data_IF_376144034969
#
_entry.id   IF_376144034969
#
_cell.length_a   1.000
_cell.length_b   1.000
_cell.length_c   1.000
_cell.angle_alpha   90.00
_cell.angle_beta   90.00
_cell.angle_gamma   90.00
#
_symmetry.space_group_name_H-M   'P 1'
#
loop_
_entity.id
_entity.type
_entity.pdbx_description
1 polymer ?
#
# COMPACT_ATOMS: atom_id res chain seq x y z
N UNK A 1 -1.61 8.27 28.32
CA UNK A 1 0.53 7.95 28.03
C UNK A 1 -0.05 8.90 26.59
N UNK A 2 0.45 9.62 26.12
CA UNK A 2 0.50 10.51 24.79
C UNK A 2 1.57 9.81 24.38
N UNK A 3 1.95 8.62 23.23
CA UNK A 3 3.14 8.73 22.24
C UNK A 3 2.99 9.38 21.17
N UNK A 4 4.42 9.94 21.73
CA UNK A 4 4.89 10.87 20.21
C UNK A 4 4.31 9.95 18.93
N UNK A 5 3.58 10.82 18.53
CA UNK A 5 3.59 10.36 16.97
C UNK A 5 4.56 9.76 16.23
N UNK A 6 4.69 8.51 15.75
CA UNK A 6 5.77 7.77 15.35
C UNK A 6 5.97 8.34 14.16
N UNK A 7 7.60 9.08 13.97
CA UNK A 7 7.29 9.88 12.57
C UNK A 7 8.51 8.59 11.77
N UNK A 8 7.30 8.81 10.51
CA UNK A 8 8.00 7.87 8.95
C UNK A 8 9.07 8.58 8.92
N UNK A 9 10.55 7.99 9.12
CA UNK A 9 11.56 9.15 8.87
C UNK A 9 12.77 8.29 8.06
N UNK A 10 13.01 8.58 6.61
CA UNK A 10 14.10 8.81 6.20
C UNK A 10 15.20 8.20 6.68
N UNK A 11 15.77 9.61 7.50
CA UNK A 11 16.66 9.83 8.54
C UNK A 11 16.93 8.45 8.90
N UNK A 12 16.16 7.66 9.81
CA UNK A 12 16.55 6.54 10.80
C UNK A 12 16.94 5.48 10.25
N UNK A 13 16.74 5.08 8.77
CA UNK A 13 17.45 3.93 8.45
C UNK A 13 18.76 3.76 8.05
N UNK A 14 18.59 2.47 8.60
CA UNK A 14 20.75 2.54 8.63
C UNK A 14 21.02 3.03 6.92
N UNK A 15 22.74 3.36 6.80
CA UNK A 15 23.04 3.65 5.73
C UNK A 15 23.22 2.28 5.27
N UNK A 16 23.76 1.36 5.78
CA UNK A 16 23.63 0.14 4.54
C UNK A 16 22.72 0.11 3.84
N UNK A 17 21.17 -0.35 4.79
CA UNK A 17 19.73 -0.20 3.87
C UNK A 17 19.61 0.53 3.27
N UNK A 18 20.30 1.45 2.94
CA UNK A 18 19.93 3.00 2.08
C UNK A 18 21.16 2.11 1.03
N UNK A 19 22.36 1.98 1.10
CA UNK A 19 22.74 1.37 0.08
C UNK A 19 22.55 0.68 -0.77
N UNK A 20 21.89 -0.46 -0.48
CA UNK A 20 21.27 -1.53 -1.08
C UNK A 20 20.00 -0.96 -2.00
N UNK A 21 19.41 -0.28 -1.26
CA UNK A 21 18.09 0.15 -2.39
C UNK A 21 19.08 1.22 -3.03
N UNK A 22 19.64 1.24 -2.63
CA UNK A 22 20.24 2.46 -4.32
C UNK A 22 21.09 1.71 -5.16
N UNK A 23 21.69 0.51 -4.61
CA UNK A 23 21.77 -0.60 -5.65
C UNK A 23 20.99 -1.44 -6.12
N UNK A 24 19.59 -1.30 -5.87
CA UNK A 24 18.38 -2.12 -6.70
C UNK A 24 18.50 -0.72 -7.57
N UNK A 25 18.41 0.41 -7.67
CA UNK A 25 17.86 1.16 -8.77
C UNK A 25 19.01 1.14 -9.92
N UNK A 26 20.61 1.18 -9.33
CA UNK A 26 21.09 1.33 -10.16
C UNK A 26 21.22 0.07 -10.99
N UNK A 27 20.98 -1.32 -10.70
CA UNK A 27 21.06 -1.79 -11.24
C UNK A 27 19.47 -2.61 -11.70
N UNK A 28 18.84 -1.57 -12.54
CA UNK A 28 17.38 -1.35 -12.75
C UNK A 28 17.26 -2.51 -13.66
N UNK A 29 18.11 -2.53 -14.83
CA UNK A 29 17.84 -3.46 -15.88
C UNK A 29 18.04 -4.82 -15.70
N UNK A 30 18.62 -4.86 -15.06
CA UNK A 30 19.19 -6.31 -14.05
C UNK A 30 18.02 -6.85 -13.18
N UNK A 31 17.34 -7.24 -13.97
CA UNK A 31 15.61 -7.30 -12.61
C UNK A 31 16.16 -8.49 -12.08
N UNK A 32 16.96 -9.51 -12.09
CA UNK A 32 17.51 -10.58 -11.12
C UNK A 32 18.33 -9.75 -9.56
N UNK A 33 19.06 -8.73 -10.46
CA UNK A 33 20.36 -8.34 -9.58
C UNK A 33 19.46 -7.63 -8.68
N UNK A 34 18.87 -6.31 -9.47
CA UNK A 34 18.21 -5.69 -8.84
C UNK A 34 17.53 -6.02 -7.50
N UNK A 35 16.25 -7.56 -7.65
CA UNK A 35 15.61 -7.82 -6.83
C UNK A 35 16.57 -8.76 -5.43
N UNK A 36 17.61 -8.96 -6.18
CA UNK A 36 18.67 -9.40 -4.59
C UNK A 36 18.46 -8.26 -3.76
N UNK A 37 19.25 -7.16 -4.30
CA UNK A 37 19.51 -5.81 -3.19
C UNK A 37 17.83 -6.16 -2.36
N UNK A 38 16.91 -5.86 -3.12
CA UNK A 38 15.95 -5.34 -2.64
C UNK A 38 15.70 -6.43 -0.96
N UNK A 39 16.06 -7.57 -1.65
CA UNK A 39 15.76 -8.37 -0.88
C UNK A 39 16.36 -8.42 0.74
N UNK A 40 17.85 -8.44 0.57
CA UNK A 40 18.80 -8.17 1.08
C UNK A 40 18.72 -6.58 2.29
N UNK A 41 17.61 -5.28 1.35
CA UNK A 41 17.41 -4.44 2.03
C UNK A 41 16.52 -4.82 2.58
N UNK A 42 15.37 -5.67 2.39
CA UNK A 42 14.24 -6.20 3.54
C UNK A 42 14.56 -7.29 4.84
N UNK A 43 15.58 -7.57 4.59
CA UNK A 43 16.13 -8.96 5.53
C UNK A 43 17.13 -7.80 6.78
N UNK A 44 17.90 -6.91 6.13
CA UNK A 44 18.08 -5.52 7.07
C UNK A 44 17.54 -4.51 8.07
N UNK A 45 16.48 -4.41 7.17
CA UNK A 45 15.32 -3.28 7.52
C UNK A 45 14.48 -3.70 8.09
N UNK A 46 14.40 -5.08 8.24
CA UNK A 46 13.02 -6.02 9.54
C UNK A 46 11.50 -5.03 9.20
N UNK A 47 10.94 -4.37 9.51
CA UNK A 47 9.69 -4.24 8.99
C UNK A 47 9.58 -2.74 8.88
N UNK A 48 10.58 -2.11 9.08
CA UNK A 48 10.40 -0.15 8.93
C UNK A 48 9.56 0.22 7.74
N UNK A 49 8.67 0.94 7.93
CA UNK A 49 7.36 0.97 7.11
C UNK A 49 8.04 1.98 6.05
N UNK A 50 9.04 2.76 5.69
CA UNK A 50 9.65 3.58 4.89
C UNK A 50 10.68 2.60 3.59
N UNK A 51 11.33 2.01 4.39
CA UNK A 51 11.58 0.67 3.28
C UNK A 51 10.91 -0.14 2.91
N UNK A 52 9.53 -0.64 3.50
CA UNK A 52 7.92 -1.13 2.92
C UNK A 52 7.63 -0.73 1.83
N UNK A 53 7.26 0.90 1.85
CA UNK A 53 6.89 1.62 0.98
C UNK A 53 8.04 1.82 -0.38
N UNK A 54 9.19 1.88 0.31
CA UNK A 54 10.19 1.87 -1.40
C UNK A 54 9.93 0.49 -2.16
N UNK A 55 10.10 -0.22 -1.65
CA UNK A 55 9.91 -1.95 -1.94
C UNK A 55 8.40 -1.88 -2.51
N UNK A 56 7.57 -1.77 -2.00
CA UNK A 56 6.21 -1.41 -2.70
C UNK A 56 6.40 -0.87 -3.73
N UNK A 57 6.87 0.39 -3.99
CA UNK A 57 7.33 0.99 -5.51
C UNK A 57 8.17 0.39 -5.98
N UNK A 58 9.12 -0.46 -5.60
CA UNK A 58 10.09 -1.05 -6.64
C UNK A 58 9.44 -1.71 -7.38
N UNK A 59 8.34 -3.02 -6.64
CA UNK A 59 8.00 -3.74 -7.02
C UNK A 59 6.41 -3.15 -8.28
N UNK A 60 5.67 -2.64 -7.96
CA UNK A 60 4.85 -1.88 -8.62
C UNK A 60 5.51 -1.39 -9.83
N UNK A 61 6.33 -0.55 -9.80
CA UNK A 61 7.00 -0.21 -10.99
C UNK A 61 7.54 -0.84 -12.09
N UNK A 62 8.09 -2.35 -11.19
CA UNK A 62 8.65 -3.04 -11.86
C UNK A 62 7.35 -4.22 -12.61
N UNK A 63 6.11 -3.86 -12.83
CA UNK A 63 5.16 -4.48 -13.02
C UNK A 63 5.00 -5.60 -12.18
N UNK A 64 5.81 -6.12 -11.12
CA UNK A 64 5.59 -7.19 -10.13
C UNK A 64 4.51 -7.16 -9.66
N UNK A 65 2.83 -7.08 -9.95
CA UNK A 65 1.75 -6.97 -9.32
C UNK A 65 1.69 -7.83 -7.88
N UNK A 66 1.56 -9.18 -8.14
CA UNK A 66 1.95 -10.28 -6.56
C UNK A 66 2.82 -9.89 -5.67
N UNK A 67 4.10 -9.57 -6.41
CA UNK A 67 5.09 -8.83 -4.44
C UNK A 67 4.99 -7.52 -4.44
N UNK A 68 4.02 -6.31 -5.38
CA UNK A 68 3.80 -5.44 -4.59
C UNK A 68 2.54 -5.47 -3.52
N UNK A 69 1.95 -6.51 -4.17
CA UNK A 69 0.16 -7.01 -3.54
C UNK A 69 1.13 -7.71 -1.67
N UNK A 70 1.71 -8.36 -1.82
CA UNK A 70 2.47 -9.07 -0.51
C UNK A 70 3.33 -7.57 0.29
N UNK A 71 3.97 -6.68 -0.22
CA UNK A 71 4.43 -5.86 0.69
C UNK A 71 3.48 -4.66 0.74
N UNK A 72 2.14 -4.39 0.19
CA UNK A 72 1.40 -3.52 1.40
C UNK A 72 0.08 -4.56 1.66
N UNK A 73 0.06 -5.75 2.03
CA UNK A 73 -0.49 -6.38 3.20
C UNK A 73 0.46 -6.20 4.21
N UNK A 74 1.64 -6.74 4.29
CA UNK A 74 2.85 -6.26 4.97
C UNK A 74 1.89 -5.32 6.09
N UNK A 75 2.27 -4.43 5.43
CA UNK A 75 2.16 -2.83 5.94
C UNK A 75 0.86 -2.72 6.57
N UNK A 76 -0.28 -3.64 6.19
CA UNK A 76 -1.85 -3.33 6.57
C UNK A 76 -1.46 -4.25 7.73
N UNK A 77 -1.20 -5.09 7.89
CA UNK A 77 -1.27 -6.19 8.95
C UNK A 77 -0.69 -5.49 9.84
N UNK A 78 0.23 -4.85 9.95
CA UNK A 78 1.34 -4.31 10.59
C UNK A 78 1.03 -3.26 11.20
N UNK A 79 0.15 -2.17 10.62
CA UNK A 79 -0.86 -1.46 11.11
C UNK A 79 -2.00 -1.54 11.97
N UNK A 80 -2.15 -2.89 11.57
CA UNK A 80 -3.77 -3.20 12.08
C UNK A 80 -3.43 -4.02 13.45
N UNK A 81 -2.40 -4.35 13.60
CA UNK A 81 -1.76 -5.15 14.98
C UNK A 81 -1.38 -3.96 15.91
N UNK A 82 -0.57 -2.91 14.90
CA UNK A 82 -0.15 -1.38 16.07
C UNK A 82 -1.40 -0.79 16.63
N UNK A 83 -2.08 -0.20 15.71
CA UNK A 83 -3.26 0.24 16.06
C UNK A 83 -4.35 -0.20 16.76
N UNK A 84 -4.41 -1.79 16.89
CA UNK A 84 -4.97 -2.03 17.33
C UNK A 84 -6.59 -2.12 16.71
N UNK A 85 -6.64 -1.89 15.50
CA UNK A 85 -7.98 -1.63 14.73
C UNK A 85 -8.56 -3.14 14.20
N UNK A 86 -9.94 -3.36 14.52
CA UNK A 86 -11.06 -4.22 14.66
C UNK A 86 -10.84 -5.10 12.89
N UNK A 87 -11.25 -6.31 13.18
CA UNK A 87 -11.17 -7.33 12.10
C UNK A 87 -12.23 -6.75 10.96
N UNK A 88 -13.28 -6.45 11.52
CA UNK A 88 -14.86 -6.45 10.55
C UNK A 88 -14.86 -4.97 10.21
N UNK A 89 -15.08 -5.27 8.90
CA UNK A 89 -14.70 -3.55 8.30
C UNK A 89 -15.91 -2.70 9.11
N UNK A 90 -17.26 -2.95 9.03
CA UNK A 90 -18.41 -2.13 10.11
C UNK A 90 -17.67 -1.48 11.77
N UNK A 91 -16.50 -2.54 11.83
CA UNK A 91 -16.26 -1.80 13.43
C UNK A 91 -14.86 -0.89 13.21
N UNK A 92 -14.17 -1.37 11.82
CA UNK A 92 -12.76 -0.67 12.07
C UNK A 92 -13.30 0.98 11.32
N UNK A 93 -14.52 1.18 10.10
CA UNK A 93 -14.66 2.17 9.65
C UNK A 93 -14.52 3.30 10.45
N UNK A 94 -15.65 3.81 11.60
CA UNK A 94 -15.80 4.56 12.25
C UNK A 94 -14.54 4.94 13.12
N UNK A 95 -13.34 4.30 13.20
CA UNK A 95 -12.17 4.72 14.13
C UNK A 95 -11.35 5.23 12.74
N UNK A 96 -11.28 4.35 11.35
CA UNK A 96 -10.51 4.90 10.27
C UNK A 96 -11.25 6.66 9.63
N UNK A 97 -12.61 6.84 9.69
CA UNK A 97 -12.57 8.26 9.50
C UNK A 97 -12.49 8.99 10.80
N UNK A 98 -12.46 8.89 11.88
CA UNK A 98 -12.00 9.73 13.01
C UNK A 98 -10.43 9.84 12.91
N UNK A 99 -9.73 9.38 12.35
CA UNK A 99 -8.41 9.04 12.89
C UNK A 99 -7.58 9.29 11.68
N UNK A 100 -8.15 9.73 10.68
CA UNK A 100 -7.75 9.32 9.10
C UNK A 100 -6.50 10.49 8.72
N UNK A 101 -6.35 11.74 9.73
CA UNK A 101 -5.55 12.47 9.02
C UNK A 101 -4.06 11.91 10.33
N UNK A 102 -4.15 10.96 10.81
CA UNK A 102 -2.83 10.28 11.82
C UNK A 102 -1.91 9.44 10.94
N UNK A 103 -0.89 9.99 10.82
CA UNK A 103 0.14 9.27 9.76
C UNK A 103 -0.34 8.00 9.56
N UNK A 104 0.34 6.80 10.55
CA UNK A 104 -0.68 5.31 9.79
C UNK A 104 -1.64 5.04 9.71
N UNK A 105 -2.65 5.98 9.80
CA UNK A 105 -4.15 5.42 9.15
C UNK A 105 -4.56 5.84 8.48
N UNK A 106 -3.24 7.24 7.71
CA UNK A 106 -3.40 7.72 6.54
C UNK A 106 -2.86 6.77 5.45
N UNK A 107 -0.95 6.31 6.03
CA UNK A 107 -0.86 5.27 5.64
C UNK A 107 -1.48 4.09 5.32
N UNK A 108 -2.14 3.50 6.48
CA UNK A 108 -3.06 2.24 6.07
C UNK A 108 -3.84 2.43 5.06
N UNK A 109 -5.10 3.69 4.69
CA UNK A 109 -5.91 4.19 4.44
C UNK A 109 -5.56 3.73 2.68
N UNK A 110 -3.72 4.22 2.34
CA UNK A 110 -3.30 4.55 1.00
C UNK A 110 -3.07 2.95 0.63
N UNK A 111 -2.49 2.12 1.70
CA UNK A 111 -2.00 0.57 1.26
C UNK A 111 -2.85 0.30 1.21
N UNK A 112 -4.40 0.61 1.40
CA UNK A 112 -5.42 -0.20 1.11
C UNK A 112 -6.09 0.16 0.07
N UNK A 113 -5.71 0.94 -0.41
CA UNK A 113 -6.53 1.80 -1.68
C UNK A 113 -5.45 1.08 -2.49
N UNK A 114 -3.95 1.06 -2.84
CA UNK A 114 -3.44 0.06 -3.31
C UNK A 114 -3.55 -1.31 -3.73
N UNK A 115 -3.81 -1.19 -2.50
CA UNK A 115 -4.02 -3.04 -2.88
C UNK A 115 -5.75 -3.43 -3.80
N UNK A 116 -6.74 -2.23 -3.33
CA UNK A 116 -7.86 -2.61 -4.57
C UNK A 116 -7.30 -2.56 -5.62
N UNK A 117 -6.37 -1.57 -6.34
CA UNK A 117 -6.03 -1.22 -7.71
C UNK A 117 -5.27 -2.51 -8.25
N UNK A 118 -4.17 -3.13 -7.44
CA UNK A 118 -3.12 -3.85 -8.04
C UNK A 118 -3.99 -5.52 -8.00
N UNK A 119 -5.22 -5.61 -7.10
CA UNK A 119 -6.27 -6.50 -7.41
C UNK A 119 -6.81 -6.64 -8.75
N UNK A 120 -7.06 -5.13 -9.15
CA UNK A 120 -8.13 -5.27 -10.17
C UNK A 120 -7.21 -5.10 -11.38
N UNK A 121 -5.46 -5.09 -11.57
CA UNK A 121 -4.99 -5.66 -11.84
C UNK A 121 -4.32 -6.97 -12.71
N UNK A 122 -4.97 -7.66 -11.37
CA UNK A 122 -4.47 -8.85 -11.30
C UNK A 122 -5.70 -9.96 -11.90
N UNK A 123 -6.94 -8.85 -12.08
CA UNK A 123 -8.35 -9.64 -12.52
C UNK A 123 -9.41 -10.26 -11.69
N UNK A 124 -8.79 -10.04 -10.41
CA UNK A 124 -9.36 -10.08 -8.95
C UNK A 124 -10.32 -8.92 -8.36
N UNK A 125 -11.46 -8.66 -9.92
CA UNK A 125 -12.31 -7.82 -9.52
C UNK A 125 -13.06 -7.30 -8.22
N UNK A 126 -13.94 -8.58 -8.52
CA UNK A 126 -14.56 -8.14 -7.02
C UNK A 126 -14.00 -8.07 -5.89
N UNK A 127 -12.40 -8.97 -5.33
CA UNK A 127 -12.15 -7.89 -4.12
C UNK A 127 -11.75 -6.69 -4.24
N UNK A 128 -11.22 -6.05 -5.64
CA UNK A 128 -10.56 -4.88 -5.79
C UNK A 128 -11.97 -3.65 -5.47
N UNK A 129 -13.19 -4.13 -6.49
CA UNK A 129 -14.80 -3.40 -6.24
C UNK A 129 -14.52 -3.12 -4.79
N UNK A 130 -14.90 -4.46 -3.72
CA UNK A 130 -15.15 -4.28 -2.03
C UNK A 130 -13.93 -3.35 -1.79
N UNK A 131 -12.78 -3.51 -1.65
CA UNK A 131 -11.67 -2.51 -1.66
C UNK A 131 -11.61 -1.45 -1.96
N UNK A 132 -12.03 -0.56 -3.29
CA UNK A 132 -12.35 0.66 -3.51
C UNK A 132 -13.46 1.07 -3.08
N UNK A 133 -14.54 0.23 -2.77
CA UNK A 133 -15.66 0.79 -2.80
C UNK A 133 -15.39 0.92 -0.75
N UNK A 134 -14.97 0.38 -0.26
CA UNK A 134 -14.62 0.73 1.12
C UNK A 134 -13.92 2.00 1.71
N UNK A 135 -12.58 1.78 0.58
CA UNK A 135 -11.96 3.35 0.93
C UNK A 135 -12.44 4.85 0.34
N UNK A 136 -13.07 4.59 -0.97
CA UNK A 136 -14.26 5.86 -0.95
C UNK A 136 -15.45 6.48 0.10
N UNK A 137 -16.12 5.17 0.88
CA UNK A 137 -16.84 5.90 2.21
C UNK A 137 -15.84 6.39 3.09
N UNK A 138 -14.57 6.51 2.65
CA UNK A 138 -13.63 7.39 3.91
C UNK A 138 -13.09 8.74 3.05
N UNK A 139 -12.74 8.24 2.15
CA UNK A 139 -11.80 9.47 1.09
C UNK A 139 -13.18 10.19 0.61
N UNK A 140 -14.00 10.94 1.44
CA UNK A 140 -13.91 12.17 0.69
C UNK A 140 -13.69 12.65 -0.77
N UNK A 141 -12.53 13.24 0.08
CA UNK A 141 -11.64 14.14 -0.79
C UNK A 141 -11.29 13.36 -2.56
N UNK A 142 -11.32 12.69 -2.55
CA UNK A 142 -10.35 11.83 -3.36
C UNK A 142 -9.10 12.24 -3.91
N UNK A 143 -8.41 11.97 -2.23
CA UNK A 143 -7.10 11.90 -1.75
C UNK A 143 -6.11 10.84 -2.72
N UNK A 144 -6.90 9.33 -2.77
CA UNK A 144 -6.29 8.56 -3.56
C UNK A 144 -7.11 7.92 -4.43
N UNK A 145 -6.68 6.73 -5.49
CA UNK A 145 -7.01 6.58 -6.84
C UNK A 145 -8.22 5.45 -6.54
N UNK A 146 -8.72 5.32 -5.25
CA UNK A 146 -9.77 3.84 -4.99
C UNK A 146 -11.01 4.67 -6.15
N UNK A 147 -11.37 5.70 -5.19
CA UNK A 147 -12.85 5.89 -6.52
C UNK A 147 -12.87 6.06 -7.81
N UNK A 148 -11.39 6.48 -8.73
CA UNK A 148 -11.11 6.09 -9.92
C UNK A 148 -11.86 4.45 -10.25
N UNK A 149 -10.76 4.01 -9.39
CA UNK A 149 -10.61 2.74 -9.92
C UNK A 149 -12.06 2.10 -10.12
N UNK A 150 -13.26 1.98 -8.46
CA UNK A 150 -14.50 1.71 -8.14
C UNK A 150 -15.23 1.96 -9.40
N UNK A 151 -15.20 3.37 -9.80
CA UNK A 151 -16.11 3.89 -10.70
C UNK A 151 -15.97 3.08 -11.76
N UNK A 152 -14.46 3.21 -12.74
CA UNK A 152 -14.22 2.39 -13.63
C UNK A 152 -14.69 0.75 -13.89
N UNK A 153 -14.14 0.20 -12.19
CA UNK A 153 -15.00 -1.47 -12.27
C UNK A 153 -16.05 -1.46 -12.38
N UNK A 154 -17.04 -0.64 -11.95
CA UNK A 154 -18.54 -0.47 -11.77
C UNK A 154 -19.22 0.07 -13.03
N UNK A 155 -18.43 0.45 -13.63
CA UNK A 155 -19.35 0.99 -15.19
C UNK A 155 -19.82 -0.09 -16.03
N UNK A 156 -21.45 0.09 -15.85
CA UNK A 156 -21.73 -0.69 -17.72
C UNK A 156 -21.53 -0.23 -18.24
N UNK A 157 -21.40 -1.13 -19.11
CA UNK A 157 -21.14 -1.01 -20.71
C UNK A 157 -22.55 0.10 -21.19
N UNK A 158 -22.06 1.15 -21.79
CA UNK A 158 -23.58 1.81 -22.25
C UNK A 158 -23.80 0.34 -23.34
N UNK A 159 -25.23 0.32 -23.74
CA UNK A 159 -25.36 -0.40 -24.79
C UNK A 159 -25.13 0.20 -26.15
N UNK A 160 -23.84 0.27 -26.62
CA UNK A 160 -24.08 0.73 -28.20
C UNK A 160 -24.97 0.67 -29.01
N UNK A 161 -25.95 1.80 -28.97
CA UNK A 161 -26.81 2.16 -29.52
C UNK A 161 -26.64 1.66 -31.51
N UNK A 162 -26.99 0.48 -31.85
CA UNK A 162 -26.71 0.54 -33.02
C UNK A 162 -28.20 0.83 -33.85
#
# INVERSE_FOLDING_TARGET
MQTAPEKLSWSDIPTEVKDLLMQAVEQWEDTAKSEQYIHQALEKAGDNYEVLIGVYRYFFYKNQQKMALKIAQIVLDKIKIEEQLPERWEDQKPRLIQDKEQPKIRLYLNAYAATGYILARLGEIEQAKQITERVQEIDTKRESSATTVFEVLTRVPEEDEE
#
